data_IF_683825018362
#
_entry.id   IF_683825018362
#
_cell.length_a   1.000
_cell.length_b   1.000
_cell.length_c   1.000
_cell.angle_alpha   90.00
_cell.angle_beta   90.00
_cell.angle_gamma   90.00
#
_symmetry.space_group_name_H-M   'P 1'
#
loop_
_entity.id
_entity.type
_entity.pdbx_description
1 polymer ?
#
# COMPACT_ATOMS: atom_id res chain seq x y z
N UNK A 1 3.61 -5.30 -23.32
CA UNK A 1 2.58 -5.55 -22.19
C UNK A 1 1.80 -6.66 -22.69
N UNK A 2 2.41 -7.75 -21.72
CA UNK A 2 1.05 -9.13 -21.92
C UNK A 2 0.10 -8.77 -21.06
N UNK A 3 -1.07 -8.99 -21.08
CA UNK A 3 -2.17 -8.87 -20.34
C UNK A 3 -2.61 -10.14 -19.94
N UNK A 4 -3.08 -10.38 -18.13
CA UNK A 4 -3.23 -11.67 -17.93
C UNK A 4 -4.84 -10.99 -17.17
N UNK A 5 -5.52 -11.72 -17.60
CA UNK A 5 -7.40 -10.58 -17.13
C UNK A 5 -7.72 -11.73 -16.36
N UNK A 6 -8.56 -11.36 -15.57
CA UNK A 6 -9.60 -12.13 -14.67
C UNK A 6 -10.99 -11.17 -15.08
N UNK A 7 -11.92 -11.66 -15.35
CA UNK A 7 -12.63 -11.21 -16.48
C UNK A 7 -14.17 -11.53 -15.77
N UNK A 8 -14.38 -13.03 -15.97
CA UNK A 8 -15.85 -13.90 -15.86
C UNK A 8 -15.78 -13.86 -13.82
N UNK A 9 -14.73 -13.87 -13.60
CA UNK A 9 -15.07 -14.08 -11.92
C UNK A 9 -15.17 -12.60 -11.30
N UNK A 10 -14.92 -11.57 -11.83
CA UNK A 10 -15.48 -10.23 -11.53
C UNK A 10 -16.76 -9.50 -12.26
N UNK A 11 -17.35 -10.32 -13.20
CA UNK A 11 -18.26 -9.84 -13.95
C UNK A 11 -19.73 -10.82 -12.39
N UNK A 12 -20.52 -9.86 -12.77
CA UNK A 12 -21.88 -10.16 -12.07
C UNK A 12 -22.93 -11.11 -12.46
N UNK A 13 -22.67 -11.46 -13.97
CA UNK A 13 -23.38 -12.33 -14.25
C UNK A 13 -22.55 -13.57 -14.87
N UNK A 14 -22.06 -14.26 -13.18
CA UNK A 14 -21.67 -15.62 -13.39
C UNK A 14 -22.19 -16.54 -14.16
N UNK A 15 -23.59 -17.24 -13.46
CA UNK A 15 -24.15 -18.70 -14.15
C UNK A 15 -24.83 -17.96 -15.25
N UNK A 16 -24.98 -16.86 -15.62
CA UNK A 16 -25.82 -16.01 -16.70
C UNK A 16 -25.00 -16.64 -18.38
N UNK A 17 -23.59 -16.91 -18.07
CA UNK A 17 -22.51 -17.41 -19.16
C UNK A 17 -23.28 -18.50 -19.82
N UNK A 18 -24.31 -19.30 -19.22
CA UNK A 18 -24.18 -20.34 -20.05
C UNK A 18 -24.96 -20.14 -21.07
N UNK A 19 -25.71 -19.41 -21.41
CA UNK A 19 -26.62 -19.39 -22.13
C UNK A 19 -26.21 -18.63 -23.72
N UNK A 20 -24.66 -18.81 -23.56
CA UNK A 20 -23.74 -19.01 -24.75
C UNK A 20 -23.49 -20.71 -25.38
N UNK A 21 -24.19 -21.45 -24.77
CA UNK A 21 -24.35 -22.83 -25.24
C UNK A 21 -25.63 -22.44 -25.92
N UNK A 22 -26.61 -22.00 -25.70
CA UNK A 22 -27.99 -21.89 -26.82
C UNK A 22 -27.85 -21.25 -27.94
N UNK A 23 -26.86 -20.29 -28.08
CA UNK A 23 -25.91 -19.72 -29.06
C UNK A 23 -25.65 -21.20 -29.72
N UNK A 24 -24.29 -21.60 -28.86
CA UNK A 24 -23.62 -22.42 -29.84
C UNK A 24 -24.37 -23.46 -30.32
N UNK A 25 -25.41 -23.87 -30.23
CA UNK A 25 -26.49 -25.06 -30.26
C UNK A 25 -26.72 -24.71 -31.93
N UNK A 26 -27.65 -23.25 -31.75
CA UNK A 26 -28.22 -22.48 -32.95
C UNK A 26 -27.32 -22.70 -34.06
N UNK A 27 -26.01 -22.79 -33.99
CA UNK A 27 -24.63 -22.46 -34.90
C UNK A 27 -24.03 -23.93 -34.90
N UNK A 28 -25.09 -25.14 -34.76
CA UNK A 28 -24.51 -26.36 -34.59
C UNK A 28 -22.87 -26.04 -34.39
N UNK A 29 -22.23 -25.86 -33.41
CA UNK A 29 -21.06 -25.95 -32.80
C UNK A 29 -21.28 -26.99 -31.19
N UNK A 30 -22.18 -27.27 -31.21
CA UNK A 30 -22.18 -28.06 -30.10
C UNK A 30 -22.58 -29.50 -30.13
N UNK A 31 -22.02 -30.53 -29.76
CA UNK A 31 -22.05 -31.83 -30.06
C UNK A 31 -23.67 -31.99 -29.61
N UNK A 32 -25.08 -32.95 -29.70
CA UNK A 32 -25.92 -33.49 -29.70
C UNK A 32 -25.97 -33.96 -28.38
N UNK A 33 -25.26 -34.45 -27.41
CA UNK A 33 -25.09 -34.88 -26.41
C UNK A 33 -25.22 -34.01 -24.53
N UNK A 34 -24.78 -32.51 -25.67
CA UNK A 34 -24.66 -31.52 -24.44
C UNK A 34 -25.64 -31.34 -23.78
N UNK A 35 -24.95 -31.06 -22.42
CA UNK A 35 -26.15 -31.05 -21.28
C UNK A 35 -27.14 -29.86 -21.15
N UNK A 36 -28.06 -29.19 -20.43
CA UNK A 36 -28.92 -28.17 -20.22
C UNK A 36 -28.23 -27.44 -20.20
N UNK A 37 -28.64 -26.29 -20.98
CA UNK A 37 -28.39 -24.51 -21.05
C UNK A 37 -29.72 -24.44 -20.84
N UNK A 38 -29.61 -22.88 -20.70
CA UNK A 38 -30.44 -21.65 -20.52
C UNK A 38 -30.63 -21.13 -21.43
N UNK A 39 -32.17 -21.02 -22.06
CA UNK A 39 -32.34 -20.31 -23.63
C UNK A 39 -32.13 -18.81 -23.72
N UNK A 40 -31.63 -17.89 -24.43
CA UNK A 40 -31.66 -16.53 -24.39
C UNK A 40 -33.08 -16.03 -24.37
N UNK A 41 -33.06 -15.14 -23.46
CA UNK A 41 -34.21 -14.11 -23.57
C UNK A 41 -33.68 -12.61 -23.13
N UNK A 42 -34.33 -11.91 -24.06
CA UNK A 42 -33.53 -10.30 -24.20
C UNK A 42 -33.82 -9.07 -22.42
N UNK A 43 -34.90 -9.65 -21.58
CA UNK A 43 -35.38 -9.34 -20.23
C UNK A 43 -34.61 -9.72 -19.37
N UNK A 44 -33.87 -10.80 -19.42
CA UNK A 44 -33.18 -11.75 -18.26
C UNK A 44 -31.98 -11.15 -18.35
N UNK A 45 -31.64 -11.33 -20.03
CA UNK A 45 -30.03 -11.19 -20.41
C UNK A 45 -29.30 -9.75 -20.89
N UNK A 46 -30.50 -8.91 -20.94
CA UNK A 46 -30.38 -7.53 -21.21
C UNK A 46 -28.27 -6.96 -20.47
N UNK A 47 -28.18 -7.65 -19.24
CA UNK A 47 -26.98 -7.52 -19.13
C UNK A 47 -25.36 -7.74 -19.62
N UNK A 48 -26.02 -8.78 -20.46
CA UNK A 48 -25.02 -9.69 -21.00
C UNK A 48 -23.80 -8.70 -22.22
N UNK A 49 -25.18 -7.37 -22.98
CA UNK A 49 -24.95 -6.68 -23.98
C UNK A 49 -23.41 -5.69 -23.14
N UNK A 50 -23.56 -5.47 -21.86
CA UNK A 50 -22.98 -4.51 -21.26
C UNK A 50 -21.62 -5.29 -21.21
N UNK A 51 -21.69 -6.50 -20.78
CA UNK A 51 -20.34 -7.32 -20.39
C UNK A 51 -19.78 -7.76 -21.97
N UNK A 52 -20.06 -8.13 -22.90
CA UNK A 52 -19.70 -8.46 -24.06
C UNK A 52 -19.24 -6.99 -24.49
N UNK A 53 -19.31 -6.18 -24.39
CA UNK A 53 -18.49 -4.96 -24.93
C UNK A 53 -17.02 -4.87 -23.95
N UNK A 54 -17.47 -4.81 -22.31
CA UNK A 54 -16.14 -4.61 -22.10
C UNK A 54 -15.18 -5.85 -22.16
N UNK A 55 -15.73 -7.29 -22.44
CA UNK A 55 -15.08 -8.26 -23.09
C UNK A 55 -13.77 -7.75 -24.49
N UNK A 56 -14.92 -7.12 -25.22
CA UNK A 56 -14.19 -7.14 -26.86
C UNK A 56 -13.27 -5.95 -26.42
N UNK A 57 -13.55 -4.76 -25.40
CA UNK A 57 -12.16 -4.02 -24.91
C UNK A 57 -11.23 -4.50 -24.42
N UNK A 58 -11.12 -5.38 -23.73
CA UNK A 58 -10.42 -6.16 -22.80
C UNK A 58 -9.60 -7.11 -23.86
N UNK A 59 -9.75 -7.84 -24.71
CA UNK A 59 -9.49 -8.38 -25.72
C UNK A 59 -8.77 -7.57 -26.82
N UNK A 60 -9.52 -6.50 -27.44
CA UNK A 60 -8.76 -5.91 -28.41
C UNK A 60 -7.70 -4.38 -27.92
N UNK A 61 -7.80 -4.25 -26.93
CA UNK A 61 -6.53 -3.19 -26.58
C UNK A 61 -5.27 -3.78 -26.21
N UNK A 62 -5.26 -5.03 -25.41
CA UNK A 62 -3.95 -5.48 -25.78
C UNK A 62 -3.00 -5.36 -27.07
N UNK A 63 -1.78 -4.75 -27.45
CA UNK A 63 -1.09 -4.66 -28.43
C UNK A 63 -0.23 -5.99 -28.64
N UNK A 64 -0.40 -6.85 -27.72
CA UNK A 64 0.56 -8.48 -27.57
C UNK A 64 -0.30 -9.12 -27.22
N UNK A 65 0.30 -10.22 -26.44
CA UNK A 65 -0.56 -11.62 -26.20
C UNK A 65 -1.61 -11.42 -25.07
N UNK A 66 -2.43 -11.92 -25.03
CA UNK A 66 -3.53 -11.54 -24.00
C UNK A 66 -3.74 -13.05 -23.64
N UNK A 67 -3.80 -13.08 -21.95
CA UNK A 67 -3.86 -14.34 -21.11
C UNK A 67 -5.34 -14.61 -20.79
N UNK A 68 -6.16 -15.07 -20.62
CA UNK A 68 -7.36 -14.75 -19.78
C UNK A 68 -7.84 -16.00 -18.91
N UNK A 69 -7.32 -15.72 -17.60
CA UNK A 69 -7.52 -16.85 -16.48
C UNK A 69 -8.42 -16.89 -15.52
N UNK A 70 -9.19 -17.78 -15.37
CA UNK A 70 -10.46 -18.11 -14.59
C UNK A 70 -10.45 -19.09 -13.60
N UNK A 71 -10.94 -18.82 -12.31
CA UNK A 71 -10.82 -19.90 -11.49
C UNK A 71 -12.01 -20.65 -10.85
N UNK A 72 -12.65 -19.86 -11.82
CA UNK A 72 -14.46 -20.51 -11.52
C UNK A 72 -14.82 -21.02 -13.09
N UNK A 73 -15.49 -21.91 -12.70
CA UNK A 73 -16.48 -22.83 -13.49
C UNK A 73 -17.18 -21.27 -15.10
N UNK A 74 -17.08 -20.69 -14.33
CA UNK A 74 -18.55 -19.08 -15.15
C UNK A 74 -17.92 -19.18 -16.48
N UNK A 75 -16.69 -19.07 -16.56
CA UNK A 75 -16.16 -18.95 -18.08
C UNK A 75 -16.04 -20.14 -18.93
N UNK A 76 -16.43 -21.36 -18.71
CA UNK A 76 -16.61 -22.59 -19.28
C UNK A 76 -17.63 -22.17 -20.50
N UNK A 77 -18.62 -21.55 -20.66
CA UNK A 77 -19.29 -21.54 -21.98
C UNK A 77 -18.22 -20.74 -22.95
N UNK A 78 -17.89 -19.89 -22.26
CA UNK A 78 -17.20 -18.72 -23.38
C UNK A 78 -15.74 -19.50 -24.17
N UNK A 79 -14.90 -20.50 -23.20
CA UNK A 79 -13.49 -20.98 -23.60
C UNK A 79 -13.79 -22.24 -24.21
N UNK A 80 -15.02 -22.81 -24.38
CA UNK A 80 -15.71 -24.09 -25.01
C UNK A 80 -16.00 -23.22 -26.64
N UNK A 81 -16.79 -22.25 -26.64
CA UNK A 81 -16.74 -21.23 -28.00
C UNK A 81 -15.51 -21.15 -28.57
N UNK A 82 -14.53 -20.52 -28.11
CA UNK A 82 -13.32 -20.18 -28.67
C UNK A 82 -12.74 -21.26 -28.90
N UNK A 83 -12.70 -22.17 -28.01
CA UNK A 83 -11.79 -23.87 -28.42
C UNK A 83 -12.32 -24.22 -29.45
N UNK A 84 -13.76 -24.26 -30.20
CA UNK A 84 -14.54 -24.72 -31.14
C UNK A 84 -14.23 -23.74 -32.15
N UNK A 85 -14.24 -22.48 -32.01
CA UNK A 85 -13.56 -21.64 -33.26
C UNK A 85 -12.08 -21.62 -33.29
N UNK A 86 -11.65 -22.71 -32.86
CA UNK A 86 -9.84 -22.66 -32.59
C UNK A 86 -8.90 -21.29 -32.66
N UNK A 87 -9.58 -20.37 -32.36
CA UNK A 87 -9.19 -19.17 -32.18
C UNK A 87 -8.08 -19.02 -30.59
N UNK A 88 -8.02 -20.05 -29.91
CA UNK A 88 -7.59 -19.78 -28.67
C UNK A 88 -6.53 -21.06 -28.52
N UNK A 89 -5.06 -20.78 -27.91
CA UNK A 89 -4.24 -22.31 -27.29
C UNK A 89 -4.44 -22.22 -26.15
N UNK A 90 -4.96 -23.54 -25.75
CA UNK A 90 -4.84 -24.01 -24.31
C UNK A 90 -3.78 -24.24 -23.71
N UNK A 91 -3.46 -23.85 -22.47
CA UNK A 91 -2.74 -24.28 -21.40
C UNK A 91 -2.48 -24.97 -20.01
N UNK A 92 -1.91 -25.49 -19.83
CA UNK A 92 -2.18 -25.68 -18.52
C UNK A 92 -0.94 -24.55 -17.38
N UNK A 93 -1.76 -24.05 -16.53
CA UNK A 93 -0.83 -22.90 -15.24
C UNK A 93 0.41 -24.02 -14.92
N UNK A 94 1.12 -24.20 -15.05
CA UNK A 94 2.29 -24.73 -14.73
C UNK A 94 3.69 -23.50 -14.20
N UNK A 95 4.26 -24.10 -13.59
CA UNK A 95 5.37 -23.27 -12.97
C UNK A 95 6.27 -22.26 -14.14
N UNK A 96 6.52 -23.33 -15.82
CA UNK A 96 6.86 -22.61 -16.41
C UNK A 96 6.42 -22.09 -17.15
N UNK A 97 5.22 -21.93 -17.19
CA UNK A 97 3.71 -21.20 -17.86
C UNK A 97 3.56 -19.38 -17.20
N UNK A 98 3.98 -19.92 -15.43
CA UNK A 98 3.94 -18.54 -14.51
C UNK A 98 5.22 -18.03 -15.02
N UNK A 99 6.50 -18.59 -15.60
CA UNK A 99 7.75 -18.30 -15.78
C UNK A 99 8.11 -17.23 -17.37
N UNK A 100 7.01 -17.96 -18.27
CA UNK A 100 7.02 -17.53 -19.12
C UNK A 100 5.74 -15.73 -19.06
N UNK A 101 5.16 -15.60 -18.74
CA UNK A 101 4.03 -14.60 -17.95
C UNK A 101 5.23 -13.66 -17.45
N UNK A 102 6.25 -14.01 -16.41
CA UNK A 102 7.38 -13.22 -15.79
C UNK A 102 8.26 -12.48 -16.69
N UNK A 103 8.65 -13.22 -17.76
CA UNK A 103 10.03 -13.40 -18.80
C UNK A 103 9.42 -12.48 -19.50
N UNK A 104 8.36 -11.70 -19.90
CA UNK A 104 8.17 -10.82 -21.21
C UNK A 104 8.01 -9.26 -20.15
N UNK A 105 8.37 -9.00 -18.89
CA UNK A 105 7.88 -7.75 -18.47
C UNK A 105 9.30 -7.46 -17.70
N UNK A 106 10.15 -6.66 -18.26
CA UNK A 106 11.31 -6.46 -17.70
C UNK A 106 11.54 -5.69 -16.33
N UNK A 107 12.87 -5.66 -15.52
CA UNK A 107 12.62 -5.30 -14.48
C UNK A 107 12.25 -3.94 -14.57
N UNK A 108 12.73 -2.67 -15.95
CA UNK A 108 12.41 -1.75 -16.05
C UNK A 108 10.84 -1.68 -16.42
N UNK A 109 10.88 -2.39 -16.80
CA UNK A 109 8.54 -2.41 -17.52
C UNK A 109 8.11 -1.82 -16.17
N UNK A 110 8.58 -2.93 -14.79
CA UNK A 110 7.57 -2.79 -13.49
C UNK A 110 7.89 -1.71 -13.06
N UNK A 111 9.24 -1.03 -12.45
CA UNK A 111 9.70 0.35 -12.42
C UNK A 111 9.40 1.49 -12.75
N UNK A 112 8.81 1.23 -14.01
CA UNK A 112 8.24 2.28 -14.76
C UNK A 112 6.87 2.35 -14.64
N UNK A 113 5.63 1.37 -14.26
CA UNK A 113 4.74 0.81 -13.94
C UNK A 113 4.37 1.97 -12.45
N UNK A 114 5.48 1.21 -11.69
CA UNK A 114 5.99 1.61 -10.07
C UNK A 114 5.32 3.01 -10.04
N UNK A 115 6.52 4.25 -10.99
CA UNK A 115 6.84 5.36 -10.83
C UNK A 115 5.32 5.70 -11.51
N UNK A 116 4.48 5.53 -12.35
CA UNK A 116 3.29 5.82 -13.08
C UNK A 116 2.59 5.66 -11.73
N UNK A 117 2.18 5.01 -11.38
CA UNK A 117 1.35 4.25 -10.20
C UNK A 117 1.80 5.48 -8.92
N UNK A 118 2.67 5.63 -8.73
CA UNK A 118 3.41 6.34 -7.20
C UNK A 118 3.44 7.76 -7.77
N UNK A 119 3.20 8.41 -9.05
CA UNK A 119 2.89 9.24 -8.76
C UNK A 119 1.69 10.28 -9.27
N UNK A 120 0.96 9.40 -9.36
CA UNK A 120 -1.03 8.99 -9.64
C UNK A 120 -1.62 9.04 -7.91
N UNK A 121 -0.46 8.61 -6.58
CA UNK A 121 -0.94 8.29 -5.57
C UNK A 121 -1.64 6.77 -5.26
N UNK A 122 -1.42 6.08 -6.21
CA UNK A 122 -2.12 4.72 -5.98
C UNK A 122 -0.67 3.87 -5.73
N UNK A 123 -0.04 4.03 -4.28
CA UNK A 123 1.23 3.71 -3.31
C UNK A 123 0.82 2.31 -3.14
N UNK A 124 0.04 1.36 -2.98
CA UNK A 124 -0.39 -0.11 -2.59
C UNK A 124 -0.13 -0.42 -4.12
N UNK A 125 -0.54 -0.18 -5.08
CA UNK A 125 -0.10 -0.41 -6.87
C UNK A 125 1.35 -0.05 -6.94
N UNK A 126 1.61 0.98 -6.60
CA UNK A 126 2.90 1.12 -6.98
C UNK A 126 4.24 0.28 -6.30
N UNK A 127 3.90 0.02 -5.09
CA UNK A 127 4.54 -0.60 -3.97
C UNK A 127 4.72 -2.38 -4.83
N UNK A 128 3.18 -2.45 -5.47
CA UNK A 128 3.60 -4.37 -5.54
C UNK A 128 4.29 -4.19 -6.93
N UNK A 129 4.47 -2.87 -7.67
CA UNK A 129 5.12 -3.16 -9.28
C UNK A 129 6.66 -2.76 -8.62
N UNK A 130 7.04 -2.42 -8.08
CA UNK A 130 8.31 -1.84 -7.07
C UNK A 130 8.96 -3.11 -6.76
N UNK A 131 8.06 -4.17 -6.11
CA UNK A 131 8.50 -5.09 -5.63
C UNK A 131 8.75 -6.43 -6.86
N UNK A 132 8.30 -5.78 -7.81
CA UNK A 132 8.24 -7.15 -9.03
C UNK A 132 9.70 -6.52 -10.15
N UNK A 133 9.72 -4.97 -9.87
CA UNK A 133 10.66 -4.64 -10.35
C UNK A 133 12.00 -4.93 -9.52
N UNK A 134 12.16 -5.32 -8.19
CA UNK A 134 13.38 -5.73 -7.59
C UNK A 134 13.72 -4.59 -6.85
N UNK A 135 13.34 -3.70 -7.57
CA UNK A 135 13.62 -1.99 -6.51
C UNK A 135 13.51 -1.94 -5.07
N UNK A 136 14.08 -2.62 -4.38
CA UNK A 136 13.93 -2.78 -2.88
C UNK A 136 13.52 -1.36 -2.50
N UNK A 137 14.29 0.05 -2.48
CA UNK A 137 14.33 0.91 -2.35
C UNK A 137 12.62 1.54 -2.44
N UNK A 138 12.37 1.49 -3.45
CA UNK A 138 11.19 2.32 -4.33
C UNK A 138 9.86 1.41 -3.88
N UNK A 139 9.99 -0.06 -3.62
CA UNK A 139 9.03 -0.96 -3.19
C UNK A 139 8.66 -0.27 -1.59
N UNK A 140 9.64 0.04 -0.79
CA UNK A 140 9.42 0.23 1.00
C UNK A 140 9.18 1.79 1.05
N UNK A 141 9.50 2.41 -0.11
CA UNK A 141 9.31 3.76 -0.10
C UNK A 141 7.84 3.88 -0.33
N UNK A 142 7.00 2.99 -1.58
CA UNK A 142 5.54 3.25 -1.57
C UNK A 142 5.06 2.39 -0.90
N UNK A 143 5.27 1.60 0.48
CA UNK A 143 4.67 0.43 0.97
C UNK A 143 4.87 1.66 2.60
N UNK A 144 5.44 2.55 2.67
CA UNK A 144 5.57 3.71 3.58
C UNK A 144 4.25 4.56 3.09
N UNK A 145 4.80 5.23 1.85
CA UNK A 145 3.60 6.02 1.66
C UNK A 145 1.88 5.16 1.58
N UNK A 146 1.67 4.29 1.21
CA UNK A 146 0.19 3.89 1.21
C UNK A 146 -0.05 3.59 2.90
N UNK A 147 1.07 2.77 3.91
CA UNK A 147 0.60 2.80 5.34
C UNK A 147 0.44 4.43 6.11
N UNK A 148 1.04 5.15 5.39
CA UNK A 148 1.14 6.59 5.72
C UNK A 148 -0.52 7.30 5.42
N UNK A 149 -0.81 7.28 4.07
CA UNK A 149 -1.86 7.67 3.52
C UNK A 149 -3.26 6.82 4.43
N UNK A 150 -3.07 5.19 4.53
CA UNK A 150 -3.63 4.87 5.58
C UNK A 150 -4.38 5.18 6.83
N UNK A 151 -3.33 5.39 7.59
CA UNK A 151 -2.86 5.76 8.57
C UNK A 151 -4.08 6.87 9.08
N UNK A 152 -3.70 8.01 7.80
CA UNK A 152 -4.79 9.40 7.54
C UNK A 152 -5.53 9.43 7.65
N UNK A 153 -6.37 8.28 6.54
CA UNK A 153 -7.88 8.12 6.16
C UNK A 153 -8.50 7.57 7.62
N UNK A 154 -7.76 6.83 8.03
CA UNK A 154 -8.58 6.20 9.57
C UNK A 154 -8.15 7.15 10.73
N UNK A 155 -7.99 8.44 10.95
CA UNK A 155 -7.69 8.64 11.95
C UNK A 155 -8.78 8.85 12.88
N UNK A 156 -10.19 9.81 12.11
CA UNK A 156 -11.20 9.42 12.50
C UNK A 156 -11.97 8.82 12.67
N UNK A 157 -11.58 7.36 11.95
CA UNK A 157 -12.66 6.35 12.46
C UNK A 157 -11.96 5.29 13.24
N UNK A 158 -11.31 4.90 13.10
CA UNK A 158 -9.96 4.27 13.67
C UNK A 158 -8.99 4.49 14.28
N UNK A 159 -8.82 5.01 15.52
CA UNK A 159 -7.42 5.48 16.23
C UNK A 159 -6.45 4.93 16.75
N UNK A 160 -6.78 3.39 16.94
CA UNK A 160 -5.96 2.55 16.93
C UNK A 160 -4.82 2.19 15.58
N UNK A 161 -5.78 1.89 14.73
CA UNK A 161 -5.43 1.14 13.10
C UNK A 161 -4.50 2.07 12.77
N UNK A 162 -5.36 3.80 13.05
CA UNK A 162 -4.46 4.97 12.15
C UNK A 162 -2.93 4.91 12.89
N UNK A 163 -3.17 4.87 14.31
CA UNK A 163 -1.58 4.78 14.92
C UNK A 163 -0.49 3.83 14.41
N UNK A 164 -1.01 2.54 14.49
CA UNK A 164 -0.06 1.58 14.00
C UNK A 164 0.16 1.87 12.27
N UNK A 165 -1.00 2.28 11.18
CA UNK A 165 -0.17 2.23 10.19
C UNK A 165 0.70 3.45 10.26
N UNK A 166 0.34 4.87 10.74
CA UNK A 166 1.57 5.40 10.47
C UNK A 166 2.94 4.88 11.47
N UNK A 167 2.85 4.64 12.81
CA UNK A 167 4.31 4.11 12.97
C UNK A 167 5.04 3.30 12.56
N UNK A 168 4.27 1.95 11.36
CA UNK A 168 5.01 0.86 10.74
C UNK A 168 5.16 1.90 9.76
N UNK A 169 4.60 3.01 8.93
CA UNK A 169 5.03 4.05 7.78
C UNK A 169 6.03 4.56 8.11
N UNK A 170 6.44 5.28 9.75
CA UNK A 170 7.68 5.89 10.23
C UNK A 170 8.84 4.93 10.37
N UNK A 171 8.98 4.17 10.50
CA UNK A 171 9.95 3.06 11.01
C UNK A 171 10.27 2.16 9.11
N UNK A 172 9.14 1.78 8.24
CA UNK A 172 9.88 2.19 7.13
C UNK A 172 10.65 2.99 6.46
N UNK A 173 9.90 4.34 6.19
CA UNK A 173 10.74 5.79 6.05
C UNK A 173 12.11 5.67 6.39
N UNK A 174 12.23 5.20 8.08
CA UNK A 174 14.28 5.19 8.80
C UNK A 174 14.64 3.88 8.04
N UNK A 175 14.13 3.06 7.94
CA UNK A 175 14.82 2.19 7.06
C UNK A 175 15.50 2.08 5.68
N UNK A 176 14.80 3.35 4.90
CA UNK A 176 15.31 4.07 3.82
C UNK A 176 15.59 5.39 3.71
N UNK A 177 16.33 5.56 5.29
CA UNK A 177 16.88 7.31 4.95
C UNK A 177 15.89 8.01 4.57
N UNK A 178 14.68 7.99 4.66
CA UNK A 178 13.15 9.07 4.51
C UNK A 178 13.07 9.91 5.38
N UNK A 179 14.05 10.38 6.29
CA UNK A 179 13.72 10.32 7.73
C UNK A 179 12.68 12.32 7.77
N UNK A 180 12.68 12.90 6.63
CA UNK A 180 11.53 14.25 6.71
C UNK A 180 10.01 13.39 6.66
N UNK A 181 9.82 12.20 6.37
CA UNK A 181 8.90 11.54 5.81
C UNK A 181 8.27 10.81 7.69
N UNK A 182 9.30 9.93 7.90
CA UNK A 182 9.45 9.36 9.52
C UNK A 182 8.57 10.36 10.46
N UNK A 183 9.45 11.58 10.31
CA UNK A 183 9.45 12.76 11.16
C UNK A 183 7.66 13.20 11.18
N UNK A 184 7.44 13.24 9.90
CA UNK A 184 5.80 13.54 9.77
C UNK A 184 4.94 12.86 10.21
N UNK A 185 5.58 11.57 10.49
CA UNK A 185 4.52 10.24 11.20
C UNK A 185 4.88 10.41 12.12
N UNK A 186 5.63 10.85 13.04
CA UNK A 186 5.72 10.69 14.52
C UNK A 186 5.44 12.38 14.80
N UNK A 187 5.47 12.97 14.48
CA UNK A 187 4.48 14.35 14.28
C UNK A 187 2.57 14.00 14.89
N UNK A 188 2.78 13.61 13.09
CA UNK A 188 1.21 13.05 13.81
C UNK A 188 0.36 12.18 14.75
N UNK A 189 1.57 11.17 15.48
CA UNK A 189 1.77 10.34 16.37
C UNK A 189 1.20 11.00 17.84
N UNK A 190 1.90 12.61 17.60
CA UNK A 190 2.34 13.12 18.82
C UNK A 190 3.58 12.82 19.70
N UNK A 191 4.25 11.60 18.37
CA UNK A 191 5.86 11.15 19.34
C UNK A 191 7.25 12.12 18.71
N UNK A 192 6.73 13.52 19.19
CA UNK A 192 7.21 14.53 19.39
C UNK A 192 9.18 14.44 19.83
N UNK A 193 9.23 12.94 20.92
CA UNK A 193 10.59 13.08 21.17
C UNK A 193 11.53 12.00 20.18
N UNK A 194 10.44 11.26 19.06
CA UNK A 194 11.38 10.65 18.27
C UNK A 194 11.49 11.43 16.85
N UNK A 195 10.43 12.46 16.71
CA UNK A 195 10.55 13.01 15.81
C UNK A 195 12.05 14.22 15.83
N UNK A 196 11.68 15.16 16.78
CA UNK A 196 13.04 15.81 17.44
C UNK A 196 13.90 14.96 17.18
N UNK A 197 14.36 13.92 18.20
CA UNK A 197 15.55 12.92 17.97
C UNK A 197 16.28 12.92 16.23
N UNK A 198 14.90 12.54 15.38
CA UNK A 198 15.51 11.74 14.10
C UNK A 198 15.96 13.85 12.89
N UNK A 199 15.44 14.42 13.28
CA UNK A 199 15.84 15.96 12.94
C UNK A 199 17.23 16.23 13.67
N UNK A 200 17.75 16.38 14.35
CA UNK A 200 19.23 16.52 14.97
C UNK A 200 19.84 16.15 15.14
N UNK A 201 19.81 14.31 15.25
CA UNK A 201 20.67 13.26 15.61
C UNK A 201 21.40 13.11 14.17
N UNK A 202 20.42 13.02 13.21
CA UNK A 202 20.62 12.31 11.92
C UNK A 202 20.63 13.32 10.46
N UNK A 203 20.23 14.48 10.82
CA UNK A 203 19.92 15.59 9.51
C UNK A 203 21.65 16.72 9.84
N UNK A 204 22.12 16.94 10.77
CA UNK A 204 23.21 18.19 10.75
C UNK A 204 24.44 17.53 11.40
N UNK A 205 25.06 17.78 10.52
CA UNK A 205 26.40 17.65 10.85
C UNK A 205 27.26 18.63 12.49
N UNK A 206 25.90 19.36 13.02
CA UNK A 206 26.16 20.33 14.25
C UNK A 206 24.74 20.41 14.86
N UNK A 207 24.48 19.33 15.78
CA UNK A 207 23.07 19.46 16.55
C UNK A 207 22.98 20.24 16.70
N UNK A 208 21.90 20.80 16.34
CA UNK A 208 21.34 22.12 17.35
C UNK A 208 20.42 21.99 18.32
N UNK A 209 21.38 21.32 19.83
CA UNK A 209 20.06 20.71 20.68
C UNK A 209 19.27 22.38 21.35
N UNK A 210 19.32 23.13 21.48
CA UNK A 210 18.97 24.34 21.61
C UNK A 210 17.42 24.27 20.42
N UNK A 211 17.23 24.09 19.29
CA UNK A 211 15.97 24.03 18.85
C UNK A 211 15.34 22.31 19.08
N UNK A 212 16.26 21.77 19.08
CA UNK A 212 15.52 20.30 19.73
C UNK A 212 14.74 20.37 21.13
N UNK A 213 15.50 20.96 22.04
CA UNK A 213 15.43 21.85 23.51
C UNK A 213 13.82 21.70 23.36
N UNK A 214 14.06 23.08 22.17
CA UNK A 214 12.50 23.87 21.98
C UNK A 214 11.06 23.10 21.45
N UNK A 215 11.54 22.43 20.70
CA UNK A 215 10.79 21.00 19.95
C UNK A 215 10.36 20.35 21.02
N UNK A 216 10.91 19.83 22.31
CA UNK A 216 10.70 18.70 23.52
C UNK A 216 9.25 19.81 24.28
N UNK A 217 10.00 21.24 24.19
CA UNK A 217 8.98 22.14 25.46
C UNK A 217 7.80 21.84 24.91
N UNK A 218 7.55 22.07 23.82
CA UNK A 218 6.27 22.52 22.80
C UNK A 218 5.44 21.49 22.59
N UNK A 219 6.25 20.05 22.88
CA UNK A 219 5.75 18.61 23.10
C UNK A 219 5.33 18.19 24.58
N UNK A 220 5.55 18.95 25.32
CA UNK A 220 5.36 18.91 26.75
C UNK A 220 6.65 17.89 27.84
N UNK A 221 7.31 17.24 26.45
CA UNK A 221 8.14 15.69 26.76
C UNK A 221 9.25 16.69 27.63
N UNK A 222 9.59 17.04 28.76
CA UNK A 222 10.45 17.89 29.42
C UNK A 222 11.51 17.68 30.19
N UNK A 223 11.42 16.19 30.36
CA UNK A 223 12.52 15.25 30.60
C UNK A 223 13.18 15.29 29.28
N UNK A 224 12.92 14.64 28.11
CA UNK A 224 13.85 14.89 26.90
C UNK A 224 14.43 16.35 26.34
N UNK A 225 13.54 17.33 26.90
CA UNK A 225 14.09 18.71 26.57
C UNK A 225 15.04 19.19 27.30
N UNK A 226 15.11 18.44 28.86
CA UNK A 226 16.01 19.30 30.31
C UNK A 226 17.43 17.84 29.92
N UNK A 227 17.15 16.85 29.30
CA UNK A 227 18.73 16.09 28.51
C UNK A 227 19.33 16.35 27.53
N UNK A 228 18.47 17.05 26.62
CA UNK A 228 18.98 17.68 25.14
C UNK A 228 19.98 19.04 25.62
N UNK A 229 18.54 20.08 26.36
CA UNK A 229 19.38 21.35 26.87
C UNK A 229 20.72 20.98 27.76
N UNK A 230 20.70 20.09 28.43
CA UNK A 230 22.14 19.52 29.18
C UNK A 230 23.30 19.06 28.27
N UNK A 231 22.99 18.54 27.10
CA UNK A 231 23.91 17.69 25.90
C UNK A 231 24.29 18.93 25.69
N UNK A 232 23.71 20.00 25.16
CA UNK A 232 23.79 21.29 24.27
C UNK A 232 24.98 22.60 24.94
N UNK A 233 24.78 21.98 26.94
CA UNK A 233 25.28 23.05 27.52
C UNK A 233 24.72 24.65 27.44
N UNK A 234 23.49 24.26 27.25
CA UNK A 234 22.75 24.91 27.42
C UNK A 234 21.76 25.92 28.80
N UNK A 235 22.63 26.14 29.56
CA UNK A 235 21.93 25.78 30.94
C UNK A 235 20.74 26.75 31.72
N UNK A 236 20.79 27.79 31.09
CA UNK A 236 20.11 28.63 31.35
C UNK A 236 18.48 28.59 31.00
N UNK A 237 18.22 27.82 30.10
CA UNK A 237 16.73 27.34 29.75
C UNK A 237 16.42 25.99 30.11
N UNK A 238 17.49 25.17 30.60
CA UNK A 238 17.98 23.99 31.53
C UNK A 238 16.83 23.95 33.05
N UNK A 239 17.10 25.84 33.40
CA UNK A 239 16.53 26.00 34.94
C UNK A 239 15.08 26.72 34.73
N UNK A 240 14.86 27.06 33.47
CA UNK A 240 13.39 27.51 33.39
C UNK A 240 12.59 26.21 33.18
N UNK A 241 13.15 25.25 32.47
CA UNK A 241 11.99 23.73 32.40
C UNK A 241 12.50 23.64 33.60
N UNK A 242 13.78 23.40 34.39
CA UNK A 242 13.25 22.43 35.76
C UNK A 242 11.97 23.61 36.63
N UNK A 243 12.15 25.11 36.55
CA UNK A 243 10.94 25.17 37.54
C UNK A 243 9.53 24.61 36.88
N UNK A 244 9.44 24.99 35.81
CA UNK A 244 8.07 24.64 35.04
C UNK A 244 7.65 23.05 34.86
N UNK A 245 8.74 21.87 35.14
CA UNK A 245 8.23 20.57 35.76
C UNK A 245 8.21 20.46 37.24
N UNK A 246 8.88 21.07 37.81
CA UNK A 246 8.33 21.25 39.51
C UNK A 246 7.40 21.27 39.94
N UNK A 247 6.62 22.84 39.27
CA UNK A 247 5.47 23.56 39.35
C UNK A 247 4.14 22.02 39.36
N UNK A 248 4.65 21.27 38.45
CA UNK A 248 3.51 20.30 37.87
C UNK A 248 3.57 19.02 38.42
N UNK A 249 4.38 18.57 39.33
CA UNK A 249 4.39 17.72 39.99
C UNK A 249 4.11 17.16 41.46
N UNK A 250 3.69 16.25 41.93
CA UNK A 250 3.06 16.49 43.17
C UNK A 250 4.20 16.39 44.45
N UNK A 251 4.62 17.04 45.39
CA UNK A 251 5.13 17.20 46.34
C UNK A 251 6.29 15.78 46.53
N UNK A 252 6.18 14.35 46.26
CA UNK A 252 7.04 13.69 46.53
C UNK A 252 7.62 13.32 44.66
N UNK A 253 7.34 13.38 43.99
CA UNK A 253 7.96 13.28 42.78
C UNK A 253 8.80 14.32 42.53
N UNK A 254 8.19 15.80 43.26
CA UNK A 254 9.40 16.63 43.06
C UNK A 254 10.87 16.71 44.23
N UNK A 255 10.81 15.67 45.02
CA UNK A 255 11.97 15.15 45.37
C UNK A 255 12.75 14.05 44.94
N UNK A 256 11.83 13.47 44.56
CA UNK A 256 12.87 12.36 43.94
C UNK A 256 13.70 13.02 42.24
N UNK A 257 12.55 13.65 41.58
CA UNK A 257 13.60 14.53 40.26
C UNK A 257 14.04 15.08 39.81
N UNK A 258 14.28 15.87 41.62
CA UNK A 258 15.38 16.88 42.36
C UNK A 258 16.30 16.12 42.28
N UNK A 259 16.70 14.45 42.82
CA UNK A 259 17.44 13.94 43.12
C UNK A 259 18.11 13.40 41.52
N UNK A 260 17.46 12.85 41.05
CA UNK A 260 17.66 12.41 39.59
C UNK A 260 18.64 13.53 38.43
N UNK A 261 18.00 14.63 38.91
CA UNK A 261 18.35 15.48 38.25
C UNK A 261 19.75 16.00 38.22
N UNK A 262 19.89 16.36 40.29
CA UNK A 262 21.32 16.21 40.73
C UNK A 262 22.33 15.59 40.15
N UNK A 263 21.71 14.42 39.65
CA UNK A 263 22.82 13.25 39.27
C UNK A 263 23.20 13.42 38.03
N UNK A 264 22.52 14.17 36.92
CA UNK A 264 23.23 14.09 35.47
C UNK A 264 23.41 15.61 35.44
N UNK A 265 23.32 16.36 36.26
CA UNK A 265 23.99 17.73 35.95
C UNK A 265 25.97 17.84 36.75
N UNK A 266 26.03 16.44 37.39
CA UNK A 266 27.22 16.60 37.41
C UNK A 266 28.29 15.39 37.13
#
# INVERSE_FOLDING_TARGET
MFYCIIFFEKSSLRETWEVVYDFMAHENLLDPLSHKYPSFDEDRHSALCGELKELYVAITRPKQRLWIFERTGCAKPLFAYWKKLGVVNQGEFDIFFAGCMQGFCKHEDWNLRGQKFFNEGDYETASFCFKRSGDVYSWKWAKAASLQMEGQNNWHTDLGRASACLSEAAEKYEEIGKLESAVTCFMKLRNFAKACNKIYLEKFDEPSFEEAGDCFKLAGCWSDAAMTCAQGKCLSKCQHAREEIFSSWDGNSQKNGQKLFQRILK
#
